data_IF_988358935786
#
_entry.id   IF_988358935786
#
_cell.length_a   1.000
_cell.length_b   1.000
_cell.length_c   1.000
_cell.angle_alpha   90.00
_cell.angle_beta   90.00
_cell.angle_gamma   90.00
#
_symmetry.space_group_name_H-M   'P 1'
#
loop_
_entity.id
_entity.type
_entity.pdbx_description
1 polymer ?
#
# COMPACT_ATOMS: atom_id res chain seq x y z
N UNK A 1 14.21 -12.74 -10.48
CA UNK A 1 15.12 -12.28 -9.37
C UNK A 1 14.03 -11.32 -8.85
N UNK A 2 13.77 -11.49 -7.46
CA UNK A 2 13.19 -10.31 -6.78
C UNK A 2 13.96 -9.47 -5.63
N UNK A 3 13.65 -7.91 -5.71
CA UNK A 3 14.49 -7.60 -4.50
C UNK A 3 13.91 -7.87 -3.07
N UNK A 4 15.15 -7.57 -2.31
CA UNK A 4 14.13 -7.46 -1.15
C UNK A 4 13.21 -6.99 -0.41
N UNK A 5 13.07 -5.09 -0.97
CA UNK A 5 11.78 -4.44 -0.74
C UNK A 5 10.25 -4.83 -1.76
N UNK A 6 10.35 -5.95 -2.64
CA UNK A 6 9.81 -6.62 -3.50
C UNK A 6 8.95 -7.96 -2.50
N UNK A 7 9.99 -8.86 -1.66
CA UNK A 7 9.92 -9.43 -0.96
C UNK A 7 9.36 -9.25 0.74
N UNK A 8 9.45 -7.80 0.61
CA UNK A 8 8.95 -7.50 1.71
C UNK A 8 7.55 -7.27 1.61
N UNK A 9 7.17 -6.78 0.45
CA UNK A 9 5.78 -6.63 -0.05
C UNK A 9 5.17 -7.54 0.36
N UNK A 10 5.38 -8.86 -0.45
CA UNK A 10 4.77 -10.29 -0.93
C UNK A 10 4.54 -10.61 0.81
N UNK A 11 5.77 -10.65 1.49
CA UNK A 11 5.71 -11.09 2.73
C UNK A 11 4.08 -10.09 3.85
N UNK A 12 4.50 -9.02 3.42
CA UNK A 12 3.29 -8.08 4.03
C UNK A 12 3.84 -7.70 5.22
N UNK A 13 5.64 -7.47 5.37
CA UNK A 13 6.72 -7.18 6.65
C UNK A 13 7.27 -5.87 6.22
N UNK A 14 7.55 -5.28 7.37
CA UNK A 14 8.35 -4.06 7.38
C UNK A 14 9.39 -3.91 6.27
N UNK A 15 9.97 -2.65 5.68
CA UNK A 15 11.29 -2.94 5.26
C UNK A 15 12.47 -3.40 6.22
N UNK A 16 12.02 -2.76 7.37
CA UNK A 16 12.71 -2.65 8.80
C UNK A 16 13.13 -4.23 9.20
N UNK A 17 11.68 -4.48 9.54
CA UNK A 17 12.06 -6.05 9.45
C UNK A 17 12.78 -7.05 8.46
N UNK A 18 12.55 -7.06 7.12
CA UNK A 18 13.36 -7.10 6.25
C UNK A 18 14.57 -7.47 6.16
N UNK A 19 15.51 -6.16 6.67
CA UNK A 19 16.59 -5.90 6.70
C UNK A 19 16.95 -6.11 8.03
N UNK A 20 16.30 -6.04 9.52
CA UNK A 20 16.75 -7.26 10.78
C UNK A 20 17.13 -8.32 10.55
N UNK A 21 15.95 -9.24 10.01
CA UNK A 21 16.09 -10.83 9.80
C UNK A 21 16.78 -11.34 8.56
N UNK A 22 17.77 -10.19 7.55
CA UNK A 22 18.65 -10.72 7.01
C UNK A 22 18.32 -11.18 5.70
N UNK A 23 16.75 -11.11 5.53
CA UNK A 23 16.26 -11.14 4.12
C UNK A 23 17.85 -10.50 2.85
N UNK A 24 17.90 -11.53 2.07
CA UNK A 24 18.86 -11.02 0.87
C UNK A 24 18.76 -9.88 0.18
N UNK A 25 19.33 -9.08 -0.24
CA UNK A 25 18.95 -7.84 -1.38
C UNK A 25 18.45 -8.11 -2.42
N UNK A 26 18.50 -9.37 -3.24
CA UNK A 26 18.43 -9.81 -4.49
C UNK A 26 17.70 -11.59 -3.95
N UNK A 27 16.49 -12.14 -4.21
CA UNK A 27 16.20 -13.29 -4.16
C UNK A 27 15.65 -14.19 -5.53
N UNK A 28 15.86 -15.39 -5.85
CA UNK A 28 15.42 -16.29 -6.67
C UNK A 28 13.55 -16.15 -6.57
N UNK A 29 13.18 -16.71 -7.41
CA UNK A 29 11.69 -16.96 -7.14
C UNK A 29 11.05 -17.81 -6.00
N UNK A 30 12.39 -19.10 -6.31
CA UNK A 30 12.48 -20.26 -5.62
C UNK A 30 12.73 -20.00 -4.36
N UNK A 31 13.89 -19.54 -3.90
CA UNK A 31 14.17 -19.02 -2.69
C UNK A 31 13.03 -18.08 -1.55
N UNK A 32 12.35 -17.02 -2.67
CA UNK A 32 10.81 -16.56 -2.08
C UNK A 32 10.08 -17.83 -1.66
N UNK A 33 9.69 -18.26 -2.66
CA UNK A 33 8.53 -19.43 -2.37
C UNK A 33 8.80 -20.55 -1.14
N UNK A 34 10.03 -21.09 -0.87
CA UNK A 34 11.10 -21.20 0.12
C UNK A 34 10.70 -20.66 1.43
N UNK A 35 10.67 -19.20 1.51
CA UNK A 35 10.82 -18.15 2.84
C UNK A 35 9.42 -18.66 3.08
N UNK A 36 8.48 -18.65 1.79
CA UNK A 36 7.18 -18.36 2.31
C UNK A 36 6.48 -19.41 3.04
N UNK A 37 6.39 -20.70 2.09
CA UNK A 37 6.57 -22.11 2.67
C UNK A 37 6.87 -22.74 3.92
N UNK A 38 8.16 -22.16 4.21
CA UNK A 38 8.55 -22.43 5.57
C UNK A 38 9.44 -21.72 5.75
N UNK A 39 8.31 -20.83 6.61
CA UNK A 39 8.98 -19.55 7.09
C UNK A 39 9.49 -19.55 8.88
N UNK A 40 10.28 -19.27 8.89
CA UNK A 40 11.52 -19.00 10.13
C UNK A 40 10.75 -18.59 11.08
N UNK A 41 11.39 -19.01 12.31
CA UNK A 41 10.24 -18.49 13.51
C UNK A 41 9.30 -16.85 13.81
N UNK A 42 10.61 -16.07 13.39
CA UNK A 42 10.20 -14.61 13.72
C UNK A 42 9.13 -14.70 12.37
N UNK A 43 9.16 -14.98 11.18
CA UNK A 43 8.08 -14.82 10.40
C UNK A 43 6.99 -15.06 10.87
N UNK A 44 6.57 -16.16 11.00
CA UNK A 44 5.62 -17.23 11.69
C UNK A 44 4.96 -16.58 12.76
N UNK A 45 5.56 -16.36 13.94
CA UNK A 45 5.38 -15.39 15.24
C UNK A 45 4.71 -14.26 14.44
N UNK A 46 5.44 -13.41 13.08
CA UNK A 46 4.93 -12.07 12.95
C UNK A 46 3.49 -12.24 12.32
N UNK A 47 3.26 -13.27 11.70
CA UNK A 47 2.01 -13.59 10.95
C UNK A 47 0.94 -13.83 12.09
N UNK A 48 1.19 -14.42 12.87
CA UNK A 48 0.33 -15.15 14.23
C UNK A 48 0.00 -14.09 14.96
N UNK A 49 1.11 -12.90 15.36
CA UNK A 49 0.72 -11.50 15.97
C UNK A 49 -0.10 -11.09 14.82
N UNK A 50 -0.89 -10.55 13.53
CA UNK A 50 -1.51 -10.17 12.93
C UNK A 50 -3.28 -10.57 13.69
N UNK A 51 -3.66 -9.98 13.75
CA UNK A 51 -5.30 -9.86 14.62
C UNK A 51 -6.33 -9.80 13.51
N UNK A 52 -6.89 -10.62 13.12
CA UNK A 52 -8.06 -10.76 12.01
C UNK A 52 -8.74 -9.51 12.06
N UNK A 53 -8.64 -8.83 10.50
CA UNK A 53 -9.05 -7.63 10.01
C UNK A 53 -8.14 -6.10 10.12
N UNK A 54 -6.46 -6.96 10.48
CA UNK A 54 -6.04 -5.95 10.63
C UNK A 54 -5.52 -5.17 9.87
N UNK A 55 -5.19 -3.85 9.51
CA UNK A 55 -4.55 -2.88 8.35
C UNK A 55 -3.30 -3.69 7.57
N UNK A 56 -3.03 -4.16 6.51
CA UNK A 56 -1.78 -4.84 6.28
C UNK A 56 -0.66 -3.75 6.26
N UNK A 57 0.40 -4.48 6.23
CA UNK A 57 1.86 -2.90 6.26
C UNK A 57 2.12 -2.83 4.83
N UNK A 58 1.46 -2.71 3.68
CA UNK A 58 1.26 -2.50 2.76
C UNK A 58 -0.22 -2.62 1.76
N UNK A 59 -0.29 -1.28 1.15
CA UNK A 59 -1.38 -1.42 0.09
C UNK A 59 -1.32 -0.77 -0.81
N UNK A 60 -1.30 -1.59 -1.84
CA UNK A 60 -1.59 -1.05 -3.14
C UNK A 60 -2.22 -0.11 -3.22
N UNK A 61 -2.02 1.81 -3.94
CA UNK A 61 -2.26 2.83 -4.66
C UNK A 61 -2.24 2.46 -5.76
N UNK A 62 -3.79 2.77 -6.82
CA UNK A 62 -3.99 2.90 -7.99
C UNK A 62 -4.18 4.44 -8.62
N UNK A 63 -3.85 4.70 -9.43
CA UNK A 63 -4.55 6.07 -9.95
C UNK A 63 -5.78 5.91 -10.68
N UNK A 64 -6.80 6.45 -10.43
CA UNK A 64 -8.26 5.89 -11.47
C UNK A 64 -8.27 6.77 -12.58
N UNK A 65 -7.40 7.66 -12.90
CA UNK A 65 -7.34 8.09 -13.74
C UNK A 65 -6.31 7.61 -15.22
N UNK A 66 -4.94 7.30 -14.67
CA UNK A 66 -4.22 6.82 -15.55
C UNK A 66 -3.65 5.30 -15.16
N UNK A 67 -4.13 4.40 -14.12
CA UNK A 67 -3.73 3.19 -13.41
C UNK A 67 -2.44 3.47 -12.97
N UNK A 68 -1.10 4.21 -12.73
CA UNK A 68 -0.19 4.26 -12.18
C UNK A 68 -0.50 3.79 -10.57
N UNK A 69 0.11 2.80 -10.13
CA UNK A 69 0.09 2.38 -9.33
C UNK A 69 1.58 2.94 -7.89
N UNK A 70 1.16 2.34 -6.73
CA UNK A 70 2.64 2.44 -6.10
C UNK A 70 2.06 2.04 -4.73
N UNK A 71 3.44 0.97 -3.91
CA UNK A 71 3.15 0.02 -2.68
C UNK A 71 3.33 1.16 -1.77
N UNK A 72 2.10 1.27 -0.78
CA UNK A 72 2.35 1.99 0.41
C UNK A 72 2.06 1.90 1.71
N UNK A 73 3.06 1.90 2.91
CA UNK A 73 2.47 1.97 4.28
C UNK A 73 1.17 2.70 4.12
N UNK A 74 -0.03 2.60 4.91
CA UNK A 74 -1.16 3.11 5.00
C UNK A 74 -1.20 3.62 6.58
N UNK A 75 -1.39 4.98 6.33
CA UNK A 75 -1.22 5.69 7.72
C UNK A 75 -2.80 5.97 8.02
N UNK A 76 -2.83 6.26 9.56
CA UNK A 76 -3.75 6.22 10.23
C UNK A 76 -4.98 7.65 10.30
N UNK A 77 -4.22 8.65 9.20
CA UNK A 77 -4.83 9.84 9.14
C UNK A 77 -5.49 9.81 7.70
N UNK A 78 -4.96 9.16 6.67
CA UNK A 78 -5.71 8.76 5.68
C UNK A 78 -6.68 8.78 5.45
N UNK A 79 -7.93 9.65 4.88
CA UNK A 79 -9.38 9.90 4.94
C UNK A 79 -9.71 8.63 4.50
N UNK A 80 -11.02 8.04 4.21
CA UNK A 80 -11.71 8.01 3.18
C UNK A 80 -11.78 8.21 2.11
N UNK A 81 -11.99 7.92 0.92
CA UNK A 81 -12.03 8.95 -0.46
C UNK A 81 -12.67 7.87 -0.99
N UNK A 82 -13.07 8.71 -2.42
CA UNK A 82 -14.16 8.59 -3.45
C UNK A 82 -13.24 8.14 -4.56
N UNK A 83 -12.22 8.93 -4.62
CA UNK A 83 -11.08 8.72 -5.99
C UNK A 83 -9.64 8.50 -5.38
N UNK A 84 -8.73 7.88 -5.84
CA UNK A 84 -7.29 7.95 -6.16
C UNK A 84 -6.92 8.62 -6.91
N UNK A 85 -5.84 9.83 -6.82
CA UNK A 85 -5.21 10.35 -8.57
C UNK A 85 -4.10 10.50 -8.23
N UNK A 86 -3.19 10.28 -9.12
CA UNK A 86 -1.31 10.81 -9.27
C UNK A 86 -1.40 12.65 -9.26
N UNK A 87 -0.15 12.90 -8.61
CA UNK A 87 0.09 14.20 -8.56
C UNK A 87 0.01 14.69 -10.42
N UNK A 88 0.03 13.64 -11.13
CA UNK A 88 -0.36 14.49 -12.57
C UNK A 88 -1.75 15.09 -13.00
N UNK A 89 -2.67 14.61 -12.34
CA UNK A 89 -3.72 14.32 -12.48
C UNK A 89 -4.69 15.37 -12.05
N UNK A 90 -5.25 16.55 -12.10
CA UNK A 90 -6.44 17.63 -11.82
C UNK A 90 -7.78 16.96 -11.30
N UNK A 91 -8.46 17.93 -10.28
CA UNK A 91 -9.79 17.28 -9.88
C UNK A 91 -10.58 17.46 -11.07
N UNK A 92 -10.73 17.78 -12.11
CA UNK A 92 -11.59 17.78 -13.72
C UNK A 92 -11.02 16.35 -14.03
N UNK A 93 -9.96 15.68 -13.55
CA UNK A 93 -9.63 13.98 -14.31
C UNK A 93 -10.82 13.27 -14.00
N UNK A 94 -11.62 13.43 -12.56
CA UNK A 94 -12.38 12.41 -12.07
C UNK A 94 -13.52 12.82 -12.37
N UNK A 95 -14.69 12.29 -12.29
CA UNK A 95 -16.34 12.42 -12.93
C UNK A 95 -16.70 13.62 -11.35
N UNK A 96 -17.42 14.38 -11.85
CA UNK A 96 -17.87 15.36 -11.15
C UNK A 96 -18.85 14.38 -9.39
N UNK A 97 -18.82 15.15 -8.98
CA UNK A 97 -19.65 14.71 -7.29
C UNK A 97 -20.34 14.50 -7.51
N UNK A 98 -21.40 13.60 -6.69
CA UNK A 98 -22.89 13.70 -6.80
C UNK A 98 -23.59 14.59 -6.02
N UNK A 99 -24.72 15.43 -7.00
CA UNK A 99 -25.19 16.38 -6.32
C UNK A 99 -25.87 16.51 -4.86
N UNK A 100 -25.43 18.16 -4.10
CA UNK A 100 -25.28 17.74 -2.75
C UNK A 100 -24.06 17.04 -1.86
N UNK A 101 -23.21 17.02 -2.63
CA UNK A 101 -21.65 16.56 -2.05
C UNK A 101 -21.10 17.36 -2.57
N UNK A 102 -19.96 17.71 -1.36
CA UNK A 102 -18.74 18.82 -1.29
C UNK A 102 -17.21 17.96 -1.59
N UNK A 103 -16.94 18.09 -2.83
CA UNK A 103 -15.59 17.69 -3.40
C UNK A 103 -14.02 18.68 -2.26
N UNK A 104 -13.44 17.74 -1.71
CA UNK A 104 -12.11 18.53 -1.54
C UNK A 104 -10.63 17.23 -1.71
N UNK A 105 -9.73 18.16 -1.98
CA UNK A 105 -8.30 17.24 -1.68
C UNK A 105 -7.66 17.15 -0.91
N UNK A 106 -7.04 15.92 -0.57
CA UNK A 106 -5.95 15.15 0.54
C UNK A 106 -4.74 15.45 0.16
N UNK A 107 -3.68 15.90 -0.05
CA UNK A 107 -2.18 15.61 -0.41
C UNK A 107 -1.56 14.38 0.81
N UNK A 108 -0.48 14.16 0.05
CA UNK A 108 0.30 12.96 1.03
C UNK A 108 -0.38 11.75 1.27
N UNK A 109 -1.16 11.27 0.63
CA UNK A 109 -1.07 10.12 0.10
C UNK A 109 -0.04 9.17 -0.55
N UNK A 110 0.75 7.83 -0.05
CA UNK A 110 1.78 7.63 -0.77
C UNK A 110 3.02 8.34 -1.19
N UNK A 111 3.74 8.31 -1.93
CA UNK A 111 4.64 9.64 -2.33
C UNK A 111 4.17 10.78 -3.24
N UNK A 112 3.24 10.05 -4.03
CA UNK A 112 2.21 10.76 -5.29
C UNK A 112 1.03 10.74 -5.52
N UNK A 113 0.06 10.55 -4.54
CA UNK A 113 -1.10 10.50 -4.92
C UNK A 113 -2.06 11.79 -3.82
N UNK A 114 -3.01 11.90 -4.40
CA UNK A 114 -4.01 12.86 -4.05
C UNK A 114 -5.46 11.99 -3.87
N UNK A 115 -5.60 12.24 -2.08
CA UNK A 115 -7.06 11.65 -2.03
C UNK A 115 -8.14 13.09 -2.73
N UNK A 116 -9.12 12.11 -3.44
CA UNK A 116 -10.19 12.95 -3.61
C UNK A 116 -11.55 12.40 -2.66
N UNK A 117 -12.38 13.30 -1.96
CA UNK A 117 -12.78 13.14 -0.90
C UNK A 117 -14.68 13.70 -1.37
N UNK A 118 -15.42 13.08 -1.67
CA UNK A 118 -16.82 13.44 -1.42
C UNK A 118 -17.77 13.34 -0.45
N UNK A 119 -17.50 14.15 0.58
CA UNK A 119 -18.57 13.66 1.81
C UNK A 119 -19.81 14.84 1.49
N UNK A 120 -20.79 14.83 2.16
CA UNK A 120 -22.08 15.72 2.45
C UNK A 120 -21.13 17.16 3.36
N UNK A 121 -21.60 18.66 3.20
CA UNK A 121 -21.21 19.49 4.02
C UNK A 121 -21.73 19.19 5.26
#
# INVERSE_FOLDING_TARGET
MITRREAALRLDIPLEMANRHGIPTKLTEAEFAELDANPPAWLAQSRANRKAGARPVWVQLTCDVCGYTEAARPKKWWPAYTYLTCDFHELGSVPEPVEGMYRSEVDGIGSRFVAIVDEKP
#
